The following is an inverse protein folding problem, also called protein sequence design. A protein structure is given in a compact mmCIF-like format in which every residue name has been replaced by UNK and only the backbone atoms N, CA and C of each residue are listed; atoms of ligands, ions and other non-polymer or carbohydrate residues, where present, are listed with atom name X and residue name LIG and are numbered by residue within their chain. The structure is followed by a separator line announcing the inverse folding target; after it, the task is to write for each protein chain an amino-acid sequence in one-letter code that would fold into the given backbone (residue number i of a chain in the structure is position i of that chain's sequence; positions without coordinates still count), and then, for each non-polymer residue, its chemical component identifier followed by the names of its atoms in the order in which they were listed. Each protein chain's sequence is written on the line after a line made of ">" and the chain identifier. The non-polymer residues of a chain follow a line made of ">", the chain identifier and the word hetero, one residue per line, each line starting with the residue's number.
data_IF_179083210176
#
_entry.id   IF_179083210176
#
_cell.length_a   1.000
_cell.length_b   1.000
_cell.length_c   1.000
_cell.angle_alpha   90.00
_cell.angle_beta   90.00
_cell.angle_gamma   90.00
#
_symmetry.space_group_name_H-M   'P 1'
#
loop_
_entity.id
_entity.type
_entity.pdbx_description
1 polymer ?
#
# COMPACT_ATOMS: atom_id res chain seq x y z
N UNK A 1 -12.04 -11.77 25.10
CA UNK A 1 -10.66 -11.65 25.99
C UNK A 1 -10.59 -11.31 27.22
N UNK A 2 -10.73 -10.30 27.75
CA UNK A 2 -11.09 -9.61 29.32
C UNK A 2 -11.65 -10.68 30.37
N UNK A 3 -13.37 -11.08 29.31
CA UNK A 3 -14.18 -11.75 29.56
C UNK A 3 -13.94 -13.17 30.05
N UNK A 4 -13.15 -13.62 29.23
CA UNK A 4 -12.85 -14.85 29.39
C UNK A 4 -11.61 -15.12 30.49
N UNK A 5 -10.51 -14.44 30.38
CA UNK A 5 -9.96 -14.16 31.33
C UNK A 5 -10.41 -13.96 32.91
N UNK A 6 -11.25 -13.19 32.94
CA UNK A 6 -12.06 -13.80 34.57
C UNK A 6 -13.08 -14.12 34.56
N UNK A 7 -13.52 -15.32 33.73
CA UNK A 7 -13.89 -16.44 34.45
C UNK A 7 -12.84 -17.65 34.64
N UNK A 8 -11.88 -17.42 34.00
CA UNK A 8 -10.44 -18.18 34.54
C UNK A 8 -10.42 -18.79 32.80
N UNK A 9 -10.70 -19.07 31.80
CA UNK A 9 -10.72 -19.93 30.71
C UNK A 9 -9.55 -19.65 30.22
N UNK A 10 -8.86 -18.65 30.56
CA UNK A 10 -7.80 -18.52 30.01
C UNK A 10 -6.94 -18.60 31.57
N UNK A 11 -5.44 -19.05 30.98
CA UNK A 11 -4.96 -19.36 32.13
C UNK A 11 -4.06 -18.23 32.76
N UNK A 12 -4.11 -17.05 31.94
CA UNK A 12 -3.33 -16.29 32.51
C UNK A 12 -3.29 -14.59 31.21
N UNK A 13 -2.93 -13.88 31.74
CA UNK A 13 -3.09 -12.44 30.57
C UNK A 13 -2.69 -12.73 29.19
N UNK A 14 -3.41 -12.08 28.40
CA UNK A 14 -3.31 -12.34 27.34
C UNK A 14 -2.05 -11.85 26.44
N UNK A 15 -0.97 -12.78 25.90
CA UNK A 15 0.64 -12.34 25.86
C UNK A 15 0.16 -11.47 24.71
N UNK A 16 1.11 -9.90 24.71
CA UNK A 16 1.22 -9.28 23.34
C UNK A 16 1.34 -10.01 22.36
N UNK A 17 0.44 -9.54 21.15
CA UNK A 17 0.37 -10.32 19.87
C UNK A 17 2.10 -10.68 19.30
N UNK A 18 2.80 -11.48 18.54
CA UNK A 18 4.37 -11.65 17.99
C UNK A 18 4.47 -10.53 17.31
N UNK A 19 5.59 -10.58 17.11
CA UNK A 19 5.88 -9.09 16.18
C UNK A 19 5.28 -10.05 14.53
N UNK A 20 5.49 -10.68 13.85
CA UNK A 20 4.71 -10.68 12.91
C UNK A 20 3.47 -11.08 13.11
N UNK A 21 2.89 -11.23 14.02
CA UNK A 21 1.15 -10.51 13.71
C UNK A 21 0.86 -8.95 14.09
N UNK A 22 1.72 -8.68 14.88
CA UNK A 22 2.05 -6.97 14.78
C UNK A 22 1.94 -6.03 13.38
N UNK A 23 3.60 -7.01 13.27
CA UNK A 23 3.46 -6.35 11.63
C UNK A 23 2.48 -6.60 10.60
N UNK A 24 1.94 -7.78 10.68
CA UNK A 24 0.52 -7.60 9.95
C UNK A 24 -0.60 -7.14 9.63
N UNK A 25 -0.57 -6.69 11.00
CA UNK A 25 -2.24 -6.14 11.79
C UNK A 25 -1.75 -4.31 11.38
N UNK A 26 -0.14 -4.12 11.28
CA UNK A 26 -0.05 -2.42 10.56
C UNK A 26 -0.11 -2.41 9.49
N UNK A 27 0.08 -3.49 8.71
CA UNK A 27 0.29 -3.60 7.39
C UNK A 27 -1.39 -3.30 6.54
N UNK A 28 -1.92 -4.60 7.35
CA UNK A 28 -3.59 -4.45 6.92
C UNK A 28 -4.11 -2.76 7.08
N UNK A 29 -3.75 -2.27 8.35
CA UNK A 29 -4.07 -0.94 9.03
C UNK A 29 -3.63 0.05 7.68
N UNK A 30 -2.29 -0.09 7.35
CA UNK A 30 -1.93 0.35 6.44
C UNK A 30 -2.88 0.71 4.46
N UNK A 31 -2.45 -0.53 4.44
CA UNK A 31 -3.83 -1.10 3.48
C UNK A 31 -5.53 0.00 3.61
N UNK A 32 -6.30 -0.47 4.69
CA UNK A 32 -7.07 0.15 5.14
C UNK A 32 -7.01 1.98 4.86
N UNK A 33 -6.11 2.13 5.17
CA UNK A 33 -5.99 3.91 5.49
C UNK A 33 -5.62 4.46 3.58
N UNK A 34 -4.98 3.50 2.64
CA UNK A 34 -4.80 4.05 1.53
C UNK A 34 -6.19 3.57 0.91
N UNK A 35 -6.68 2.53 1.25
CA UNK A 35 -8.11 2.15 0.73
C UNK A 35 -9.02 3.72 0.85
N UNK A 36 -8.96 3.93 2.33
CA UNK A 36 -10.05 4.61 2.55
C UNK A 36 -9.74 6.44 1.87
N UNK A 37 -8.47 6.73 1.79
CA UNK A 37 -7.73 7.90 1.09
C UNK A 37 -8.26 7.76 -0.47
N UNK A 38 -8.04 6.69 -1.39
CA UNK A 38 -8.70 6.81 -2.25
C UNK A 38 -10.16 6.63 -2.61
N UNK A 39 -10.79 6.27 -1.93
CA UNK A 39 -12.16 6.49 -2.10
C UNK A 39 -12.46 8.05 -1.51
N UNK A 40 -12.13 8.54 -0.47
CA UNK A 40 -12.61 10.21 0.03
C UNK A 40 -12.31 10.99 -0.89
N UNK A 41 -10.96 10.79 -1.70
CA UNK A 41 -10.80 11.20 -2.56
C UNK A 41 -11.13 11.33 -4.08
N UNK A 42 -11.81 10.57 -4.47
CA UNK A 42 -12.49 9.57 -5.69
C UNK A 42 -10.99 9.62 -7.15
N UNK A 43 -10.15 8.79 -6.09
CA UNK A 43 -8.77 8.85 -7.40
C UNK A 43 -9.07 7.35 -8.32
N UNK A 44 -9.41 7.81 -9.70
CA UNK A 44 -9.34 6.92 -10.15
C UNK A 44 -8.27 6.24 -11.07
N UNK A 45 -7.41 7.07 -11.32
CA UNK A 45 -6.39 6.70 -11.73
C UNK A 45 -4.87 7.14 -11.01
N UNK A 46 -3.39 6.66 -11.80
CA UNK A 46 -2.50 6.96 -11.04
C UNK A 46 -1.98 8.66 -11.51
N UNK A 47 -2.77 9.06 -12.93
CA UNK A 47 -2.09 10.48 -12.95
C UNK A 47 -3.19 11.74 -11.81
N UNK A 48 -4.20 10.95 -11.36
CA UNK A 48 -4.76 11.91 -10.40
C UNK A 48 -3.93 11.77 -9.29
N UNK A 49 -4.20 10.34 -8.46
CA UNK A 49 -2.96 10.33 -7.18
C UNK A 49 -1.37 11.24 -7.54
N UNK A 50 -0.54 11.34 -8.66
CA UNK A 50 0.35 12.04 -9.12
C UNK A 50 0.18 13.60 -9.00
N UNK A 51 -0.58 13.72 -9.61
CA UNK A 51 -1.45 15.33 -9.34
C UNK A 51 -1.61 15.86 -8.30
N UNK A 52 -2.17 14.74 -6.83
CA UNK A 52 -2.60 15.12 -5.51
C UNK A 52 -1.83 15.41 -5.21
N UNK A 53 -0.17 14.48 -4.85
CA UNK A 53 0.81 14.90 -4.06
C UNK A 53 1.64 15.76 -4.97
N UNK A 54 1.65 15.99 -5.92
CA UNK A 54 2.65 17.36 -6.44
C UNK A 54 1.77 18.23 -6.10
N UNK A 55 0.75 18.51 -5.79
CA UNK A 55 -0.37 19.75 -4.84
C UNK A 55 0.33 19.76 -3.41
N UNK A 56 0.20 18.76 -2.96
CA UNK A 56 0.58 18.47 -1.45
C UNK A 56 1.90 19.13 -1.52
N UNK A 57 2.87 18.43 -2.15
CA UNK A 57 4.49 19.14 -1.97
C UNK A 57 4.31 20.45 -2.45
N UNK A 58 3.94 21.05 -3.33
CA UNK A 58 3.65 22.61 -3.59
C UNK A 58 3.32 22.98 -2.29
N UNK A 59 2.35 23.09 -2.04
CA UNK A 59 1.99 23.44 -0.81
C UNK A 59 2.50 23.14 0.65
N UNK A 60 3.41 22.31 0.31
CA UNK A 60 4.80 22.04 1.94
C UNK A 60 5.27 23.06 1.50
N UNK A 61 5.90 23.46 0.35
CA UNK A 61 7.15 24.19 -0.16
C UNK A 61 7.17 25.36 0.35
N UNK A 62 5.45 25.95 -0.04
CA UNK A 62 4.93 27.43 0.48
C UNK A 62 4.56 27.35 1.89
N UNK A 63 4.22 26.40 2.40
CA UNK A 63 4.61 26.73 4.05
C UNK A 63 5.67 26.58 4.71
N UNK A 64 6.42 26.27 4.07
CA UNK A 64 8.11 25.63 4.73
C UNK A 64 8.74 27.81 4.89
N UNK A 65 7.85 28.15 3.58
CA UNK A 65 8.72 29.60 3.56
C UNK A 65 8.28 30.53 4.35
N UNK A 66 6.83 30.53 4.30
CA UNK A 66 5.97 31.34 5.46
C UNK A 66 6.21 31.27 6.42
N UNK A 67 6.53 29.82 6.97
CA UNK A 67 7.09 30.11 8.58
C UNK A 67 8.75 30.26 8.83
N UNK A 68 9.38 29.91 7.77
CA UNK A 68 10.90 30.49 7.55
C UNK A 68 10.41 31.98 8.05
N UNK A 69 10.13 32.68 7.39
CA UNK A 69 9.38 34.03 7.29
C UNK A 69 9.53 34.63 8.73
N UNK A 70 8.46 34.08 9.59
CA UNK A 70 7.65 33.80 10.78
C UNK A 70 8.51 34.08 11.74
N UNK A 71 9.66 32.67 11.71
CA UNK A 71 10.96 31.87 12.34
C UNK A 71 11.92 33.39 12.59
N UNK A 72 11.90 34.18 11.43
CA UNK A 72 12.80 35.14 11.39
C UNK A 72 12.18 37.15 11.84
N UNK A 73 11.30 37.23 11.70
CA UNK A 73 10.41 38.19 11.92
C UNK A 73 9.53 38.26 12.88
N UNK A 74 8.78 37.01 13.29
CA UNK A 74 7.84 37.42 14.40
C UNK A 74 8.39 35.95 15.25
N UNK A 75 8.98 35.71 15.68
CA UNK A 75 9.28 33.96 16.33
C UNK A 75 8.74 33.76 17.22
N UNK A 76 7.82 34.65 18.04
CA UNK A 76 6.30 34.05 19.28
C UNK A 76 5.08 34.13 18.84
N UNK A 77 5.32 33.88 17.48
CA UNK A 77 3.83 34.41 16.76
C UNK A 77 3.22 32.81 16.80
N UNK A 78 1.35 33.26 17.29
CA UNK A 78 0.76 31.82 17.09
C UNK A 78 0.86 30.72 15.87
N UNK A 79 1.10 32.30 15.08
CA UNK A 79 0.65 31.08 13.27
C UNK A 79 1.77 30.07 13.59
N UNK A 80 3.00 30.28 13.97
CA UNK A 80 3.81 29.37 13.43
C UNK A 80 3.34 27.52 13.99
N UNK A 81 2.88 27.76 15.04
CA UNK A 81 2.38 26.62 15.40
C UNK A 81 0.89 25.73 14.69
N UNK A 82 0.50 26.75 13.87
CA UNK A 82 -0.76 26.36 12.98
C UNK A 82 -0.13 25.88 11.76
N UNK A 83 0.52 26.45 11.49
CA UNK A 83 1.81 26.30 9.76
C UNK A 83 2.10 24.93 10.33
N UNK A 84 2.53 24.38 11.19
CA UNK A 84 3.68 23.26 11.82
C UNK A 84 2.15 22.05 11.75
N UNK A 85 1.51 22.46 12.64
CA UNK A 85 -0.29 21.63 12.26
C UNK A 85 -0.14 21.00 10.92
N UNK A 86 -0.63 21.96 10.07
CA UNK A 86 -0.52 22.10 8.40
C UNK A 86 0.43 21.13 7.35
N UNK A 87 1.29 21.49 8.08
CA UNK A 87 2.57 20.94 7.46
C UNK A 87 2.54 19.16 7.91
N UNK A 88 2.42 18.95 8.73
CA UNK A 88 2.12 17.37 9.58
C UNK A 88 0.94 16.79 8.61
N UNK A 89 0.17 17.59 8.03
CA UNK A 89 -1.06 16.80 7.57
C UNK A 89 -0.53 17.08 6.36
N UNK A 90 0.14 17.77 5.68
CA UNK A 90 0.04 17.71 4.03
C UNK A 90 1.22 16.83 4.11
N UNK A 91 2.66 16.53 4.92
CA UNK A 91 3.47 15.35 4.88
C UNK A 91 2.65 13.95 4.47
N UNK A 92 1.97 13.86 5.47
CA UNK A 92 1.19 12.95 5.89
C UNK A 92 0.56 12.52 4.76
N UNK A 93 -0.08 13.28 3.92
CA UNK A 93 -1.03 13.24 2.41
C UNK A 93 -0.13 12.76 1.66
N UNK A 94 1.19 13.71 1.85
CA UNK A 94 2.03 13.53 0.36
C UNK A 94 3.07 12.06 0.87
N UNK A 95 3.30 11.67 1.65
CA UNK A 95 3.79 10.20 1.71
C UNK A 95 3.02 9.07 1.88
N UNK A 96 1.41 9.29 2.20
CA UNK A 96 0.02 8.21 1.74
C UNK A 96 0.33 8.09 0.32
N UNK A 97 0.33 9.36 -0.64
CA UNK A 97 0.11 9.13 -1.63
C UNK A 97 1.49 8.46 -2.66
N UNK A 98 2.56 8.92 -2.22
CA UNK A 98 3.86 8.15 -2.23
C UNK A 98 3.61 6.24 -2.17
N UNK A 99 3.29 6.14 -0.97
CA UNK A 99 3.23 4.53 -0.44
C UNK A 99 1.46 3.84 -1.62
N UNK A 100 0.91 4.59 -1.88
CA UNK A 100 -0.26 3.99 -2.80
C UNK A 100 0.55 3.96 -3.76
N UNK A 101 1.36 4.77 -4.41
CA UNK A 101 2.28 4.68 -5.48
C UNK A 101 3.29 3.11 -5.82
N UNK A 102 3.97 2.86 -4.70
CA UNK A 102 5.03 2.26 -4.66
C UNK A 102 3.64 0.53 -4.42
N UNK A 103 2.97 1.01 -3.88
CA UNK A 103 2.06 -0.58 -3.46
C UNK A 103 1.72 -0.79 -5.01
N UNK A 104 0.95 0.24 -5.51
CA UNK A 104 0.30 0.10 -6.74
C UNK A 104 1.26 -0.93 -7.88
N UNK A 105 2.68 -0.37 -7.88
CA UNK A 105 3.54 -0.78 -8.97
C UNK A 105 3.93 -2.06 -8.50
N UNK A 106 3.81 -2.54 -7.17
CA UNK A 106 4.22 -3.40 -7.05
C UNK A 106 3.23 -4.68 -7.19
N UNK A 107 2.12 -4.23 -6.68
CA UNK A 107 0.60 -5.02 -7.60
C UNK A 107 0.63 -5.29 -8.95
N UNK A 108 1.06 -4.52 -9.78
CA UNK A 108 0.93 -4.78 -11.04
C UNK A 108 1.97 -5.65 -11.70
N UNK A 109 3.79 -5.30 -10.70
CA UNK A 109 4.52 -6.10 -11.33
C UNK A 109 4.62 -7.91 -11.12
N UNK A 110 3.52 -8.01 -9.76
CA UNK A 110 2.99 -9.47 -9.51
C UNK A 110 1.68 -9.64 -9.95
N UNK A 111 0.83 -8.88 -10.73
CA UNK A 111 0.18 -9.29 -11.94
C UNK A 111 0.58 -10.09 -12.85
N UNK A 112 1.52 -8.63 -13.31
CA UNK A 112 1.69 -9.47 -15.04
C UNK A 112 2.76 -10.70 -14.61
N UNK A 113 3.33 -10.77 -13.29
CA UNK A 113 4.84 -12.32 -13.03
C UNK A 113 3.57 -13.02 -13.02
N UNK A 114 2.33 -13.05 -12.76
CA UNK A 114 1.26 -14.48 -12.42
C UNK A 114 0.80 -14.59 -13.79
N UNK A 115 1.03 -13.51 -14.56
CA UNK A 115 0.14 -13.62 -15.99
C UNK A 115 1.04 -14.87 -16.42
N UNK A 116 2.66 -13.92 -16.86
CA UNK A 116 3.46 -14.92 -17.79
C UNK A 116 3.36 -16.30 -17.02
N UNK A 117 3.68 -16.48 -16.05
CA UNK A 117 3.88 -18.02 -15.49
C UNK A 117 2.57 -18.68 -15.76
N UNK A 118 1.26 -18.52 -15.72
CA UNK A 118 0.54 -18.75 -16.48
C UNK A 118 0.15 -18.91 -18.26
N UNK A 119 0.78 -18.28 -18.48
CA UNK A 119 1.09 -18.45 -19.95
C UNK A 119 2.21 -19.82 -19.92
N UNK A 120 2.76 -19.27 -19.68
CA UNK A 120 4.31 -20.43 -19.47
C UNK A 120 3.64 -22.11 -19.50
N UNK A 121 2.72 -22.29 -18.24
CA UNK A 121 2.11 -23.37 -17.67
C UNK A 121 1.10 -23.62 -18.65
N UNK A 122 0.40 -23.04 -19.20
CA UNK A 122 -0.58 -23.60 -20.85
C UNK A 122 0.08 -23.69 -22.05
N UNK A 123 1.54 -22.97 -22.28
CA UNK A 123 1.93 -23.41 -23.39
C UNK A 123 3.09 -24.74 -23.42
N UNK A 124 3.38 -25.04 -21.91
CA UNK A 124 3.79 -26.27 -21.56
C UNK A 124 3.04 -27.05 -21.67
N UNK A 125 1.93 -27.43 -21.03
CA UNK A 125 0.46 -28.23 -21.54
C UNK A 125 -0.26 -28.48 -22.98
N UNK A 126 -0.12 -27.28 -23.69
CA UNK A 126 -0.03 -27.52 -24.86
C UNK A 126 0.99 -27.99 -25.78
N UNK A 127 1.98 -28.25 -25.39
CA UNK A 127 3.39 -29.12 -26.04
C UNK A 127 3.22 -30.38 -25.09
N UNK A 128 2.97 -30.60 -24.20
CA UNK A 128 2.33 -32.11 -23.67
C UNK A 128 1.31 -32.72 -24.11
N UNK A 129 0.55 -32.07 -24.37
CA UNK A 129 -0.76 -32.84 -25.17
C UNK A 129 -0.67 -33.12 -26.88
N UNK A 130 0.22 -32.13 -27.48
CA UNK A 130 0.67 -32.53 -28.68
C UNK A 130 1.78 -33.55 -29.07
N UNK A 131 2.46 -34.07 -28.04
CA UNK A 131 3.71 -34.84 -27.49
C UNK A 131 2.67 -36.06 -27.40
N UNK A 132 1.73 -36.03 -26.70
CA UNK A 132 0.96 -36.96 -26.36
C UNK A 132 0.08 -37.89 -27.34
N UNK A 133 -0.66 -37.12 -28.50
CA UNK A 133 -1.36 -36.91 -29.77
C UNK A 133 -0.74 -37.64 -30.67
N UNK A 134 0.91 -37.54 -30.59
CA UNK A 134 1.93 -38.04 -31.38
C UNK A 134 2.36 -39.11 -31.70
N UNK A 135 2.85 -39.41 -30.03
CA UNK A 135 2.67 -41.02 -29.56
C UNK A 135 1.40 -41.71 -29.88
N UNK A 136 0.24 -41.16 -29.72
CA UNK A 136 -0.65 -42.28 -30.37
C UNK A 136 -1.29 -42.07 -31.42
N UNK A 137 -0.56 -41.33 -32.34
CA UNK A 137 -0.88 -41.41 -33.75
C UNK A 137 0.21 -42.77 -34.16
N UNK A 138 1.79 -42.75 -33.53
CA UNK A 138 2.61 -43.61 -34.16
C UNK A 138 2.08 -45.08 -33.53
N UNK A 139 1.63 -45.13 -32.32
CA UNK A 139 0.82 -46.33 -32.48
C UNK A 139 -0.13 -46.91 -32.52
N UNK A 140 -1.14 -45.85 -33.52
CA UNK A 140 -1.71 -46.30 -34.37
C UNK A 140 -1.41 -46.51 -35.48
N UNK A 141 -0.57 -46.28 -35.52
CA UNK A 141 0.25 -46.83 -37.21
C UNK A 141 0.99 -48.40 -37.21
N UNK A 142 1.19 -48.60 -35.91
CA UNK A 142 1.45 -50.01 -36.12
C UNK A 142 0.52 -50.72 -35.67
#
# INVERSE_FOLDING_TARGET
>A
YSYLYKVGALPKKPRYPSYAVREDIRRLDQRIEQAEFIFKNHIEDRGQLAALRQKAEDEIAVLIKQRQKLYRYQPDSPQIGVLTEQLKKLRHTAKLCRNIEIHSIEMEQRLLAAQMEEQRRREQREKEEQQKEARNQEKQRR
#
